data_IF_847503054990
#
_entry.id   IF_847503054990
#
_cell.length_a   1.000
_cell.length_b   1.000
_cell.length_c   1.000
_cell.angle_alpha   90.00
_cell.angle_beta   90.00
_cell.angle_gamma   90.00
#
_symmetry.space_group_name_H-M   'P 1'
#
loop_
_entity.id
_entity.type
_entity.pdbx_description
1 polymer ?
#
# COMPACT_ATOMS: atom_id res chain seq x y z
N UNK A 1 -55.82 -67.32 -28.68
CA UNK A 1 -54.69 -66.98 -30.23
C UNK A 1 -54.40 -65.64 -30.17
N UNK A 2 -55.74 -64.78 -30.28
CA UNK A 2 -55.56 -63.37 -30.40
C UNK A 2 -55.07 -62.23 -29.74
N UNK A 3 -54.35 -63.36 -28.17
CA UNK A 3 -53.36 -62.18 -27.43
C UNK A 3 -52.12 -62.57 -27.71
N UNK A 4 -51.68 -63.75 -28.32
CA UNK A 4 -50.29 -64.27 -28.29
C UNK A 4 -49.71 -63.74 -29.53
N UNK A 5 -50.73 -63.50 -30.95
CA UNK A 5 -50.74 -62.57 -32.10
C UNK A 5 -49.71 -61.10 -31.71
N UNK A 6 -51.18 -60.95 -30.54
CA UNK A 6 -50.67 -58.92 -30.15
C UNK A 6 -49.38 -58.89 -29.78
N UNK A 7 -48.82 -60.23 -28.65
CA UNK A 7 -47.67 -59.92 -28.04
C UNK A 7 -46.35 -59.82 -29.13
N UNK A 8 -46.40 -60.84 -30.35
CA UNK A 8 -45.23 -61.14 -31.27
C UNK A 8 -45.27 -59.94 -32.06
N UNK A 9 -46.53 -59.17 -32.28
CA UNK A 9 -46.34 -57.96 -33.34
C UNK A 9 -46.30 -56.76 -32.30
N UNK A 10 -46.66 -56.74 -31.11
CA UNK A 10 -45.49 -55.88 -30.26
C UNK A 10 -43.89 -55.60 -30.05
N UNK A 11 -43.67 -57.40 -30.03
CA UNK A 11 -42.12 -57.56 -29.79
C UNK A 11 -41.49 -57.66 -31.04
N UNK A 12 -42.59 -57.34 -32.15
CA UNK A 12 -41.61 -56.93 -33.58
C UNK A 12 -41.28 -55.58 -33.78
N UNK A 13 -42.70 -54.98 -33.33
CA UNK A 13 -42.12 -53.71 -33.51
C UNK A 13 -41.42 -52.76 -32.46
N UNK A 14 -41.32 -53.10 -31.01
CA UNK A 14 -39.93 -53.46 -30.50
C UNK A 14 -38.61 -53.42 -30.47
N UNK A 15 -38.51 -54.38 -31.63
CA UNK A 15 -37.12 -54.88 -31.95
C UNK A 15 -36.80 -53.94 -32.94
N UNK A 16 -37.53 -53.70 -33.71
CA UNK A 16 -37.42 -52.71 -35.41
C UNK A 16 -37.24 -50.96 -34.74
N UNK A 17 -37.06 -50.80 -33.57
CA UNK A 17 -36.51 -49.42 -32.96
C UNK A 17 -35.01 -49.37 -32.56
N UNK A 18 -34.21 -50.82 -33.22
CA UNK A 18 -32.88 -50.92 -33.07
C UNK A 18 -32.45 -49.40 -33.92
N UNK A 19 -32.10 -48.56 -33.61
CA UNK A 19 -31.45 -46.97 -33.65
C UNK A 19 -29.86 -47.56 -34.27
N UNK A 20 -29.64 -47.81 -35.46
CA UNK A 20 -28.11 -48.02 -35.94
C UNK A 20 -27.32 -46.74 -35.41
N UNK A 21 -26.48 -46.52 -34.79
CA UNK A 21 -25.50 -46.19 -34.29
C UNK A 21 -24.36 -45.84 -35.79
N UNK A 22 -24.89 -44.78 -36.45
CA UNK A 22 -24.22 -44.44 -37.66
C UNK A 22 -22.83 -44.00 -37.71
N UNK A 23 -21.62 -45.00 -37.52
CA UNK A 23 -20.43 -44.35 -36.94
C UNK A 23 -20.11 -43.16 -37.79
N UNK A 24 -19.88 -41.78 -38.00
CA UNK A 24 -19.80 -40.48 -38.46
C UNK A 24 -18.44 -41.18 -39.09
N UNK A 25 -18.41 -40.99 -40.40
CA UNK A 25 -17.08 -41.54 -40.88
C UNK A 25 -16.53 -39.81 -40.51
N UNK A 26 -14.89 -39.33 -40.52
CA UNK A 26 -13.91 -38.48 -40.66
C UNK A 26 -14.10 -38.17 -41.91
N UNK A 27 -14.39 -37.03 -42.15
CA UNK A 27 -14.29 -36.17 -43.80
C UNK A 27 -13.37 -35.51 -44.16
N UNK A 28 -12.91 -35.45 -45.24
CA UNK A 28 -12.29 -34.52 -45.93
C UNK A 28 -12.77 -32.86 -44.78
N UNK A 29 -13.85 -32.36 -45.12
CA UNK A 29 -14.46 -31.12 -44.50
C UNK A 29 -14.03 -31.09 -43.15
N UNK A 30 -13.59 -32.02 -42.45
CA UNK A 30 -13.59 -31.73 -41.04
C UNK A 30 -11.47 -31.65 -40.91
N UNK A 31 -11.16 -32.55 -41.95
CA UNK A 31 -9.42 -32.35 -41.94
C UNK A 31 -9.11 -30.80 -42.31
N UNK A 32 -9.90 -29.93 -43.34
CA UNK A 32 -9.77 -28.93 -43.80
C UNK A 32 -10.18 -28.24 -42.57
N UNK A 33 -11.43 -27.90 -41.95
CA UNK A 33 -11.33 -27.35 -40.31
C UNK A 33 -10.51 -27.64 -39.42
N UNK A 34 -9.85 -29.05 -39.33
CA UNK A 34 -8.55 -28.65 -38.30
C UNK A 34 -7.53 -28.38 -39.00
N UNK A 35 -6.97 -28.03 -40.33
CA UNK A 35 -5.98 -27.66 -40.69
C UNK A 35 -6.25 -25.95 -40.69
N UNK A 36 -7.66 -25.06 -40.96
CA UNK A 36 -7.78 -24.05 -40.31
C UNK A 36 -7.59 -23.64 -39.07
N UNK A 37 -7.86 -24.14 -38.05
CA UNK A 37 -7.86 -24.34 -36.77
C UNK A 37 -6.56 -24.33 -36.15
N UNK A 38 -5.32 -25.64 -37.02
CA UNK A 38 -4.26 -25.42 -36.20
C UNK A 38 -3.08 -23.89 -37.01
N UNK A 39 -3.86 -23.43 -37.68
CA UNK A 39 -2.82 -21.99 -38.62
C UNK A 39 -3.75 -20.99 -37.78
N UNK A 40 -4.63 -20.94 -36.76
CA UNK A 40 -5.28 -20.18 -36.20
C UNK A 40 -4.66 -19.70 -35.03
N UNK A 41 -4.03 -21.52 -34.66
CA UNK A 41 -3.47 -21.24 -33.07
C UNK A 41 -1.91 -20.77 -33.18
N UNK A 42 -1.52 -21.83 -34.60
CA UNK A 42 -0.19 -20.95 -34.49
C UNK A 42 0.39 -19.18 -34.65
N UNK A 43 -1.21 -18.69 -35.40
CA UNK A 43 -0.88 -17.33 -35.28
C UNK A 43 -1.14 -16.66 -33.78
N UNK A 44 -2.27 -17.34 -33.00
CA UNK A 44 -2.35 -16.71 -31.59
C UNK A 44 -1.05 -17.29 -30.80
N UNK A 45 0.18 -18.20 -30.98
CA UNK A 45 1.27 -18.32 -30.79
C UNK A 45 2.70 -16.90 -30.87
N UNK A 46 2.49 -17.10 -31.95
CA UNK A 46 3.13 -15.75 -32.75
C UNK A 46 2.74 -14.13 -31.77
N UNK A 47 1.38 -14.43 -31.57
CA UNK A 47 0.94 -13.07 -30.33
C UNK A 47 1.36 -13.27 -29.47
N UNK A 48 1.09 -14.25 -28.90
CA UNK A 48 1.86 -14.50 -27.36
C UNK A 48 2.99 -14.13 -27.05
N UNK A 49 4.07 -14.78 -28.11
CA UNK A 49 5.63 -14.52 -27.87
C UNK A 49 5.46 -13.17 -27.95
N UNK A 50 4.75 -12.61 -28.85
CA UNK A 50 5.09 -10.78 -29.07
C UNK A 50 4.67 -10.40 -27.49
N UNK A 51 3.03 -10.83 -26.70
CA UNK A 51 3.13 -10.15 -25.74
C UNK A 51 4.29 -10.47 -24.27
N UNK A 52 5.04 -11.82 -24.54
CA UNK A 52 5.28 -11.75 -23.62
C UNK A 52 6.63 -10.72 -23.40
N UNK A 53 7.23 -10.71 -25.22
CA UNK A 53 7.92 -9.72 -25.08
C UNK A 53 8.51 -8.49 -24.40
N UNK A 54 6.85 -7.90 -24.84
CA UNK A 54 5.95 -6.50 -24.00
C UNK A 54 6.28 -7.12 -22.67
N UNK A 55 5.63 -7.91 -21.92
CA UNK A 55 5.88 -7.79 -20.73
C UNK A 55 7.18 -7.96 -20.13
N UNK A 56 8.41 -8.19 -20.50
CA UNK A 56 9.31 -8.85 -20.20
C UNK A 56 10.49 -6.89 -20.29
N UNK A 57 9.77 -6.27 -21.26
CA UNK A 57 10.01 -4.63 -21.33
C UNK A 57 9.35 -4.39 -20.13
N UNK A 58 8.03 -4.33 -20.14
CA UNK A 58 7.77 -3.11 -19.03
C UNK A 58 7.77 -3.76 -17.57
N UNK A 59 8.75 -5.38 -17.12
CA UNK A 59 8.99 -5.30 -15.97
C UNK A 59 10.12 -4.82 -16.04
N UNK A 60 11.15 -4.84 -16.89
CA UNK A 60 12.28 -4.14 -16.98
C UNK A 60 12.36 -2.36 -16.40
N UNK A 61 10.95 -2.00 -16.94
CA UNK A 61 11.15 -0.66 -16.68
C UNK A 61 10.94 -0.30 -15.29
N UNK A 62 9.56 -1.54 -14.60
CA UNK A 62 8.85 -1.27 -13.48
C UNK A 62 10.17 -1.52 -12.41
N UNK A 63 11.48 -2.87 -12.21
CA UNK A 63 12.64 -2.87 -11.88
C UNK A 63 13.46 -1.49 -11.82
N UNK A 64 13.41 -0.41 -12.34
CA UNK A 64 14.31 0.76 -13.02
C UNK A 64 13.29 1.12 -11.78
N UNK A 65 11.84 1.67 -11.98
CA UNK A 65 11.53 2.58 -11.29
C UNK A 65 11.54 2.33 -10.09
N UNK A 66 11.29 1.79 -9.73
CA UNK A 66 11.74 0.87 -8.12
C UNK A 66 13.17 0.90 -7.73
N UNK A 67 13.62 0.98 -8.28
CA UNK A 67 15.27 1.07 -7.95
C UNK A 67 15.54 2.54 -7.63
N UNK A 68 15.06 3.46 -8.71
CA UNK A 68 15.18 5.04 -8.63
C UNK A 68 13.97 5.62 -7.20
N UNK A 69 13.73 4.95 -6.90
CA UNK A 69 12.01 5.13 -6.21
C UNK A 69 12.83 4.83 -4.70
N UNK A 70 13.41 3.70 -4.21
CA UNK A 70 14.37 3.26 -3.23
C UNK A 70 15.50 4.00 -3.12
N UNK A 71 16.05 4.34 -4.04
CA UNK A 71 17.39 5.08 -4.19
C UNK A 71 17.14 6.55 -3.53
N UNK A 72 16.07 7.19 -4.56
CA UNK A 72 15.21 8.37 -4.13
C UNK A 72 15.30 8.66 -2.84
N UNK A 73 14.30 8.00 -2.17
CA UNK A 73 13.51 8.08 -0.41
C UNK A 73 15.21 7.89 0.38
N UNK A 74 16.21 6.65 0.03
CA UNK A 74 16.71 6.35 0.81
C UNK A 74 17.84 7.79 1.08
N UNK A 75 17.89 8.33 0.00
CA UNK A 75 18.55 9.65 -0.04
C UNK A 75 17.84 10.46 0.90
N UNK A 76 16.64 10.68 0.60
CA UNK A 76 15.83 11.88 1.47
C UNK A 76 15.45 11.71 2.86
N UNK A 77 15.22 10.19 3.54
CA UNK A 77 14.94 9.76 4.55
C UNK A 77 16.44 10.08 5.29
N UNK A 78 17.46 9.25 4.56
CA UNK A 78 18.93 10.02 5.18
C UNK A 78 19.93 11.23 5.57
N UNK A 79 19.06 12.00 4.59
CA UNK A 79 19.26 13.42 5.14
C UNK A 79 18.64 14.19 6.23
N UNK A 80 17.34 13.86 5.72
CA UNK A 80 16.06 14.22 7.08
C UNK A 80 16.61 13.35 8.63
N UNK A 81 16.87 12.42 8.49
CA UNK A 81 17.66 11.62 9.90
C UNK A 81 18.70 12.16 10.13
N UNK A 82 19.46 12.51 8.88
CA UNK A 82 20.83 13.55 9.31
C UNK A 82 20.46 14.74 9.77
N UNK A 83 19.60 15.61 9.06
CA UNK A 83 20.00 17.28 9.33
C UNK A 83 18.80 16.84 11.15
N UNK A 84 17.92 16.14 11.14
CA UNK A 84 17.53 16.37 12.34
C UNK A 84 18.14 16.10 14.11
N UNK A 85 19.14 14.64 13.15
CA UNK A 85 20.21 13.97 14.26
C UNK A 85 21.30 15.29 14.39
N UNK A 86 21.31 16.00 13.91
CA UNK A 86 22.82 17.05 13.21
C UNK A 86 21.87 18.20 14.28
N UNK A 87 20.73 19.07 14.23
CA UNK A 87 19.80 19.71 15.09
C UNK A 87 19.73 19.31 16.43
N UNK A 88 19.52 17.78 16.68
CA UNK A 88 19.17 17.57 17.64
C UNK A 88 20.61 17.62 18.85
N UNK A 89 21.85 17.29 17.90
CA UNK A 89 23.29 17.58 18.55
C UNK A 89 23.65 19.22 18.59
N UNK A 90 23.45 20.03 18.06
CA UNK A 90 23.57 21.37 17.56
C UNK A 90 23.07 22.12 18.79
N UNK A 91 21.62 21.71 19.03
CA UNK A 91 20.46 22.25 20.27
C UNK A 91 21.69 22.00 21.32
N UNK A 92 21.97 20.65 22.28
CA UNK A 92 22.71 20.56 23.67
C UNK A 92 23.64 21.21 23.74
N UNK A 93 24.06 21.55 22.72
CA UNK A 93 25.81 22.99 22.56
C UNK A 93 25.42 24.09 22.82
N UNK A 94 24.46 24.49 21.93
CA UNK A 94 24.12 25.82 22.15
C UNK A 94 22.85 26.18 23.16
N UNK A 95 22.23 25.47 23.42
CA UNK A 95 21.11 26.12 24.56
C UNK A 95 21.94 25.92 26.03
N UNK A 96 22.99 25.47 26.46
CA UNK A 96 23.87 25.89 27.27
C UNK A 96 23.83 26.94 28.30
N UNK A 97 24.17 28.09 27.51
CA UNK A 97 24.15 29.62 27.70
C UNK A 97 22.47 30.62 27.68
N UNK A 98 21.93 29.89 27.41
CA UNK A 98 20.47 30.63 27.14
C UNK A 98 19.70 29.77 28.88
N UNK A 99 19.74 28.34 28.74
CA UNK A 99 19.35 28.00 30.24
C UNK A 99 20.01 29.03 31.76
N UNK A 100 21.68 28.70 31.35
CA UNK A 100 22.12 29.43 32.48
C UNK A 100 21.70 30.90 32.94
N UNK A 101 21.47 31.92 31.82
CA UNK A 101 21.34 33.53 31.88
C UNK A 101 19.62 33.05 32.46
N UNK A 102 19.12 32.49 31.51
CA UNK A 102 17.62 32.42 32.33
C UNK A 102 18.09 31.74 34.25
N UNK A 103 18.38 30.96 34.65
CA UNK A 103 18.62 30.43 35.89
C UNK A 103 19.04 31.65 36.35
N UNK A 104 19.89 32.28 35.75
CA UNK A 104 20.23 33.98 36.85
C UNK A 104 19.60 34.87 36.64
N UNK A 105 18.76 34.83 35.71
CA UNK A 105 17.53 35.69 36.11
C UNK A 105 16.24 35.62 37.05
N UNK A 106 15.96 34.17 36.98
CA UNK A 106 15.18 33.75 38.13
C UNK A 106 15.85 34.11 39.69
N UNK A 107 17.06 33.54 39.47
CA UNK A 107 17.39 34.04 40.95
C UNK A 107 17.58 35.57 41.45
N UNK A 108 17.62 36.43 40.67
CA UNK A 108 17.81 37.75 40.36
C UNK A 108 16.34 38.53 40.88
N UNK A 109 15.60 37.64 40.26
CA UNK A 109 14.09 37.70 40.04
C UNK A 109 13.26 37.92 41.54
N UNK A 110 13.76 36.27 42.29
CA UNK A 110 13.94 36.21 42.90
C UNK A 110 13.87 36.63 44.78
N UNK A 111 15.54 37.31 44.85
CA UNK A 111 15.79 38.17 45.27
C UNK A 111 15.01 39.80 45.46
N UNK A 112 14.84 40.18 44.57
CA UNK A 112 13.70 41.03 44.43
C UNK A 112 12.90 41.28 44.86
N UNK A 113 11.39 39.62 44.75
CA UNK A 113 10.63 40.12 45.18
C UNK A 113 10.45 39.76 46.58
N UNK A 114 11.93 39.59 46.98
CA UNK A 114 11.85 39.19 48.85
C UNK A 114 12.36 39.96 49.22
N UNK A 115 13.19 41.44 48.83
CA UNK A 115 12.90 42.59 49.01
C UNK A 115 12.27 43.50 49.18
N UNK A 116 11.17 43.31 47.59
CA UNK A 116 9.78 44.27 47.75
C UNK A 116 9.33 43.50 48.75
N UNK A 117 8.72 42.29 49.17
CA UNK A 117 8.12 41.56 50.31
C UNK A 117 8.68 41.86 51.89
N UNK A 118 10.03 42.27 52.10
CA UNK A 118 10.71 43.00 53.16
C UNK A 118 10.26 44.49 53.48
N UNK A 119 10.18 45.18 52.26
CA UNK A 119 10.19 46.66 52.33
C UNK A 119 8.04 47.19 52.14
N UNK A 120 7.53 46.29 52.09
CA UNK A 120 6.10 46.05 52.04
C UNK A 120 5.81 46.24 53.22
N UNK A 121 6.03 45.31 54.46
CA UNK A 121 5.85 45.61 55.80
C UNK A 121 6.16 46.86 56.23
N UNK A 122 7.10 48.00 55.38
CA UNK A 122 6.96 49.43 56.10
C UNK A 122 6.65 50.27 55.41
N UNK A 123 6.22 49.54 53.90
CA UNK A 123 5.20 51.04 53.35
C UNK A 123 3.24 50.14 52.93
N UNK A 124 2.65 50.48 53.71
CA UNK A 124 0.88 50.12 53.48
C UNK A 124 0.43 49.73 51.88
N UNK A 125 0.93 51.50 51.13
CA UNK A 125 0.19 51.26 49.90
C UNK A 125 1.65 50.07 49.08
N UNK A 126 2.66 49.60 49.56
CA UNK A 126 2.99 48.78 48.52
C UNK A 126 2.89 47.23 48.33
N UNK A 127 2.51 47.45 50.40
CA UNK A 127 1.76 45.88 50.79
C UNK A 127 0.29 45.51 49.42
N UNK A 128 -0.32 46.72 49.58
CA UNK A 128 -1.58 46.45 48.57
C UNK A 128 -1.41 46.09 46.81
N UNK A 129 -0.28 47.09 47.01
CA UNK A 129 0.54 46.84 45.14
C UNK A 129 0.59 44.99 45.35
N UNK A 130 1.49 44.62 46.34
CA UNK A 130 2.13 43.08 46.07
C UNK A 130 1.07 42.26 46.36
N UNK A 131 -0.34 42.60 47.06
CA UNK A 131 -1.21 41.30 47.08
C UNK A 131 -1.89 42.26 46.18
N UNK A 132 -2.52 42.77 45.21
CA UNK A 132 -3.26 43.10 44.40
C UNK A 132 -2.37 41.79 42.76
N UNK A 133 -1.20 42.11 42.70
CA UNK A 133 -0.24 41.69 41.61
C UNK A 133 -0.10 40.06 42.18
N UNK A 134 -0.83 39.37 43.33
CA UNK A 134 -0.74 37.84 43.27
C UNK A 134 0.62 37.25 44.08
N UNK A 135 1.89 38.66 44.72
CA UNK A 135 2.58 37.97 44.87
C UNK A 135 3.01 38.16 46.45
N UNK A 136 1.69 38.61 47.44
CA UNK A 136 1.74 38.33 48.76
C UNK A 136 0.82 37.18 49.08
#
# INVERSE_FOLDING_TARGET
MARLNFIVIMILLLLGQCVWAEEVPYTLEDRDRLIRVEAKIEDIDKRFEQIDKRFEQVERRIERLENVMIWGFGLLFTTMIGLLGFVLWDRRTALSPAIRKNKELEERNDKIVKALKEYAYKEPKLAEILRNVGLM
#
